data_IF_578662991948
#
_entry.id   IF_578662991948
#
_cell.length_a   1.000
_cell.length_b   1.000
_cell.length_c   1.000
_cell.angle_alpha   90.00
_cell.angle_beta   90.00
_cell.angle_gamma   90.00
#
_symmetry.space_group_name_H-M   'P 1'
#
loop_
_entity.id
_entity.type
_entity.pdbx_description
1 polymer ?
#
# COMPACT_ATOMS: atom_id res chain seq x y z
N UNK A 1 19.71 17.88 -22.10
CA UNK A 1 19.46 16.67 -21.53
C UNK A 1 18.78 16.21 -22.14
N UNK A 2 18.64 14.46 -22.63
CA UNK A 2 17.70 13.68 -23.10
C UNK A 2 17.15 13.02 -21.40
N UNK A 3 15.73 13.46 -21.78
CA UNK A 3 15.33 13.09 -20.30
C UNK A 3 15.28 11.69 -19.72
N UNK A 4 15.51 11.26 -19.03
CA UNK A 4 15.58 9.21 -18.67
C UNK A 4 14.24 8.72 -18.68
N UNK A 5 14.30 7.85 -19.94
CA UNK A 5 13.16 7.27 -19.92
C UNK A 5 12.64 6.14 -19.41
N UNK A 6 11.32 6.16 -19.00
CA UNK A 6 10.84 5.20 -18.15
C UNK A 6 9.47 4.26 -18.56
N UNK A 7 9.99 3.15 -19.52
CA UNK A 7 9.08 2.49 -19.92
C UNK A 7 7.76 1.75 -18.95
N UNK A 8 6.50 2.06 -19.16
CA UNK A 8 5.55 1.36 -18.43
C UNK A 8 5.54 -0.20 -18.86
N UNK A 9 5.78 -1.06 -16.90
CA UNK A 9 5.50 -2.35 -17.40
C UNK A 9 3.80 -2.86 -17.79
N UNK A 10 3.63 -4.25 -18.55
CA UNK A 10 2.86 -4.25 -18.18
C UNK A 10 1.71 -4.39 -17.29
N UNK A 11 0.38 -4.29 -17.50
CA UNK A 11 -0.68 -4.05 -15.87
C UNK A 11 -0.18 -5.64 -15.18
N UNK A 12 -0.45 -6.79 -16.07
CA UNK A 12 -0.04 -8.27 -15.26
C UNK A 12 0.96 -8.18 -14.39
N UNK A 13 2.36 -7.49 -15.32
CA UNK A 13 3.41 -7.88 -14.44
C UNK A 13 3.47 -6.65 -13.18
N UNK A 14 2.80 -5.48 -13.55
CA UNK A 14 2.69 -4.50 -12.42
C UNK A 14 1.89 -5.21 -11.28
N UNK A 15 0.52 -5.57 -11.76
CA UNK A 15 -0.28 -6.42 -11.15
C UNK A 15 -0.04 -7.18 -9.64
N UNK A 16 1.38 -8.44 -10.56
CA UNK A 16 1.86 -9.05 -9.75
C UNK A 16 2.51 -8.54 -8.82
N UNK A 17 3.88 -7.76 -9.04
CA UNK A 17 4.70 -7.19 -8.01
C UNK A 17 4.14 -6.51 -6.83
N UNK A 18 3.26 -5.74 -7.46
CA UNK A 18 2.30 -5.04 -6.29
C UNK A 18 1.39 -5.72 -5.07
N UNK A 19 1.40 -7.29 -5.66
CA UNK A 19 0.41 -8.15 -5.25
C UNK A 19 1.30 -8.95 -4.20
N UNK A 20 2.66 -9.60 -4.80
CA UNK A 20 3.89 -9.71 -3.70
C UNK A 20 4.12 -8.97 -2.59
N UNK A 21 4.48 -7.73 -3.64
CA UNK A 21 4.82 -6.46 -2.37
C UNK A 21 3.61 -6.56 -1.17
N UNK A 22 2.21 -6.54 -1.03
CA UNK A 22 1.59 -6.77 -0.63
C UNK A 22 1.71 -8.11 0.33
N UNK A 23 2.05 -9.16 0.00
CA UNK A 23 2.07 -10.00 0.74
C UNK A 23 3.18 -10.24 1.49
N UNK A 24 4.32 -9.60 1.11
CA UNK A 24 5.05 -9.42 1.91
C UNK A 24 4.81 -8.32 2.96
N UNK A 25 4.46 -7.44 2.44
CA UNK A 25 3.89 -6.13 3.92
C UNK A 25 3.29 -6.83 4.67
N UNK A 26 2.30 -7.89 4.30
CA UNK A 26 1.47 -8.56 5.38
C UNK A 26 2.12 -9.64 6.50
N UNK A 27 3.13 -10.31 5.95
CA UNK A 27 3.83 -10.96 6.66
C UNK A 27 5.07 -10.43 7.65
N UNK A 28 5.52 -8.99 7.01
CA UNK A 28 6.10 -7.93 7.71
C UNK A 28 5.28 -7.26 8.92
N UNK A 29 4.09 -6.99 8.68
CA UNK A 29 3.37 -6.75 9.40
C UNK A 29 3.22 -7.59 10.49
N UNK A 30 2.55 -8.75 10.77
CA UNK A 30 2.71 -9.71 11.35
C UNK A 30 4.20 -10.12 12.30
N UNK A 31 5.29 -9.91 11.51
CA UNK A 31 6.70 -10.45 12.21
C UNK A 31 7.03 -8.92 12.56
N UNK A 32 6.55 -7.38 12.58
CA UNK A 32 6.89 -6.42 13.41
C UNK A 32 5.97 -6.01 14.43
N UNK A 33 4.51 -6.87 13.90
CA UNK A 33 3.86 -6.39 15.56
C UNK A 33 4.70 -7.02 16.34
N UNK A 34 5.02 -9.20 16.56
CA UNK A 34 5.44 -10.07 17.28
C UNK A 34 6.55 -9.49 18.25
N UNK A 35 7.54 -8.39 17.10
CA UNK A 35 8.71 -7.81 17.90
C UNK A 35 8.17 -6.65 18.45
N UNK A 36 7.55 -6.32 18.30
CA UNK A 36 7.44 -4.51 18.91
C UNK A 36 6.46 -4.91 20.39
N UNK A 37 5.66 -5.83 20.42
CA UNK A 37 5.15 -6.62 21.26
C UNK A 37 5.61 -7.05 22.29
N UNK A 38 7.05 -7.82 21.69
CA UNK A 38 7.90 -8.53 22.71
C UNK A 38 8.98 -7.26 23.39
N UNK A 39 8.78 -5.95 22.90
CA UNK A 39 9.87 -5.18 23.80
C UNK A 39 9.16 -4.05 24.53
N UNK A 40 7.72 -4.60 24.94
CA UNK A 40 6.70 -3.32 25.13
C UNK A 40 5.78 -2.05 24.66
N UNK A 41 6.34 -2.27 23.09
CA UNK A 41 5.52 -1.82 22.50
C UNK A 41 3.96 -1.90 22.09
N UNK A 42 3.14 -1.71 22.93
CA UNK A 42 1.65 -2.72 22.22
C UNK A 42 1.06 -1.18 22.29
N UNK A 43 -0.18 -1.68 21.36
CA UNK A 43 -1.28 -1.02 20.19
C UNK A 43 -0.77 0.35 19.68
N UNK A 44 0.45 0.10 19.46
CA UNK A 44 0.63 0.88 17.92
C UNK A 44 0.35 0.67 17.12
N UNK A 45 0.00 1.41 15.73
CA UNK A 45 -0.32 0.99 14.23
C UNK A 45 0.70 1.21 13.36
N UNK A 46 1.91 2.39 13.57
CA UNK A 46 2.80 2.19 12.73
C UNK A 46 3.33 1.34 11.73
N UNK A 47 3.65 0.23 12.51
CA UNK A 47 4.20 -0.55 11.66
C UNK A 47 3.47 -1.77 10.88
N UNK A 48 2.10 -1.10 10.55
CA UNK A 48 1.31 -1.44 9.72
C UNK A 48 2.04 -0.54 8.05
N UNK A 49 1.91 0.92 8.66
CA UNK A 49 2.38 1.69 7.36
C UNK A 49 4.17 1.24 7.11
N UNK A 50 4.97 1.15 7.65
CA UNK A 50 5.64 1.04 7.59
C UNK A 50 6.14 -0.55 6.87
N UNK A 51 5.49 -1.50 7.03
CA UNK A 51 5.83 -3.03 6.50
C UNK A 51 4.97 -3.03 5.57
N UNK A 52 3.92 -2.22 5.05
CA UNK A 52 3.11 -2.05 4.04
C UNK A 52 3.95 -1.67 2.76
N UNK A 53 4.65 -0.39 3.36
CA UNK A 53 5.22 0.62 2.45
C UNK A 53 6.23 0.08 2.25
N UNK A 54 6.91 -0.68 3.10
CA UNK A 54 8.78 -1.54 2.34
C UNK A 54 8.18 -2.87 1.15
N UNK A 55 7.25 -3.60 1.61
CA UNK A 55 6.81 -5.16 1.19
C UNK A 55 6.70 -4.34 -0.20
N UNK A 56 5.81 -3.28 -0.51
CA UNK A 56 5.23 -2.90 -2.16
C UNK A 56 5.83 -2.27 -2.44
N UNK A 57 6.62 -0.96 -2.03
CA UNK A 57 7.68 -0.60 -2.05
C UNK A 57 8.56 -0.81 -2.75
N UNK A 58 9.44 -1.79 -2.24
CA UNK A 58 10.62 -2.77 -2.66
C UNK A 58 10.71 -3.50 -3.87
N UNK A 59 8.74 -4.03 -3.76
CA UNK A 59 8.72 -5.19 -5.13
C UNK A 59 8.36 -3.87 -6.52
N UNK A 60 7.90 -2.85 -6.17
CA UNK A 60 7.68 -1.79 -7.43
C UNK A 60 8.71 -1.71 -7.65
N UNK A 61 9.37 -0.99 -7.14
CA UNK A 61 10.90 -0.46 -7.31
C UNK A 61 11.54 -1.46 -7.84
N UNK A 62 12.20 -2.39 -7.38
CA UNK A 62 12.52 -3.47 -8.37
C UNK A 62 11.86 -3.43 -9.88
N UNK A 63 10.65 -3.50 -10.08
CA UNK A 63 10.39 -3.80 -11.48
C UNK A 63 10.81 -2.56 -12.08
N UNK A 64 10.37 -1.47 -11.49
CA UNK A 64 10.63 -0.22 -12.01
C UNK A 64 12.20 0.54 -12.52
N UNK A 65 13.01 0.20 -11.71
CA UNK A 65 14.46 -0.39 -11.53
C UNK A 65 15.10 -0.72 -13.58
N UNK A 66 14.15 -2.41 -13.26
CA UNK A 66 14.45 -2.78 -14.81
C UNK A 66 13.75 -2.16 -15.63
N UNK A 67 13.22 -1.11 -15.66
CA UNK A 67 12.57 -0.85 -16.83
C UNK A 67 12.79 0.84 -17.35
N UNK A 68 13.50 1.75 -17.07
CA UNK A 68 14.76 2.60 -16.76
C UNK A 68 15.08 3.45 -15.49
N UNK A 69 15.25 2.62 -14.74
CA UNK A 69 16.45 2.97 -13.98
C UNK A 69 15.45 4.12 -12.45
N UNK A 70 14.30 3.89 -12.01
CA UNK A 70 14.02 4.64 -10.99
C UNK A 70 14.61 4.29 -9.49
N UNK A 71 14.68 5.31 -9.06
CA UNK A 71 15.57 5.81 -7.61
C UNK A 71 14.64 4.87 -6.57
N UNK A 72 15.76 4.31 -5.39
CA UNK A 72 15.25 3.82 -4.33
C UNK A 72 14.59 4.83 -3.31
N UNK A 73 14.24 6.19 -3.77
CA UNK A 73 13.30 7.50 -2.86
C UNK A 73 12.09 6.86 -3.47
N UNK A 74 11.93 6.09 -4.57
CA UNK A 74 10.19 5.52 -4.57
C UNK A 74 9.64 4.76 -3.45
N UNK A 75 10.94 3.94 -2.77
CA UNK A 75 10.67 2.47 -1.58
C UNK A 75 10.18 4.09 -0.48
N UNK A 76 11.02 4.64 -0.52
CA UNK A 76 11.12 5.74 0.92
C UNK A 76 10.35 6.46 1.63
N UNK A 77 9.63 7.40 -0.10
CA UNK A 77 8.79 7.63 -0.30
C UNK A 77 7.54 7.00 0.36
N UNK A 78 7.21 5.99 -0.01
CA UNK A 78 6.00 5.24 -0.15
C UNK A 78 6.09 4.46 1.45
N UNK A 79 7.50 4.37 2.04
CA UNK A 79 7.46 4.10 3.44
C UNK A 79 6.65 5.51 4.39
N UNK A 80 7.59 6.25 4.03
CA UNK A 80 7.47 7.76 5.04
C UNK A 80 5.79 8.24 4.48
N UNK A 81 5.18 8.11 3.61
CA UNK A 81 4.00 8.47 2.96
C UNK A 81 3.15 7.69 3.89
N UNK A 82 3.07 6.43 3.83
CA UNK A 82 2.03 5.35 4.77
C UNK A 82 2.20 5.75 6.12
N UNK A 83 3.47 5.84 6.55
CA UNK A 83 4.02 5.74 8.14
C UNK A 83 3.81 7.01 9.12
N UNK A 84 4.05 7.87 8.49
CA UNK A 84 3.68 9.42 8.81
C UNK A 84 3.04 9.63 9.74
N UNK A 85 1.36 9.40 8.65
CA UNK A 85 0.42 9.40 9.81
C UNK A 85 -0.05 8.12 11.04
N UNK A 86 0.45 7.33 10.53
CA UNK A 86 0.29 6.18 12.21
C UNK A 86 1.04 6.46 13.19
N UNK A 87 2.40 7.35 12.88
CA UNK A 87 3.24 7.89 14.02
C UNK A 87 2.20 8.97 14.49
N UNK A 88 1.90 10.18 13.89
CA UNK A 88 1.32 10.90 14.78
C UNK A 88 -0.08 10.89 15.19
N UNK A 89 -1.07 9.69 14.66
CA UNK A 89 -1.86 9.06 15.41
C UNK A 89 -1.43 8.67 16.84
N UNK A 90 -0.68 7.58 16.68
CA UNK A 90 -0.38 7.30 17.43
C UNK A 90 0.37 7.74 18.65
N UNK A 91 1.24 8.79 18.71
CA UNK A 91 1.61 9.37 19.89
C UNK A 91 0.49 10.88 20.01
N UNK A 92 -0.28 11.34 19.04
CA UNK A 92 -1.11 11.83 19.32
C UNK A 92 -2.57 11.83 20.27
N UNK A 93 -2.78 10.20 19.82
CA UNK A 93 -4.43 10.11 20.04
C UNK A 93 -4.32 8.83 20.56
N UNK A 94 -3.56 9.14 21.98
CA UNK A 94 -4.14 7.32 23.14
C UNK A 94 -5.01 6.51 22.64
N UNK A 95 -6.54 6.96 22.43
CA UNK A 95 -7.50 6.60 22.34
C UNK A 95 -8.02 5.90 20.89
N UNK A 96 -8.05 4.16 20.96
CA UNK A 96 -8.91 3.67 20.02
C UNK A 96 -9.52 4.59 19.00
N UNK A 97 -9.44 5.37 18.16
CA UNK A 97 -9.92 6.19 17.32
C UNK A 97 -11.37 5.04 16.20
N UNK A 98 -12.41 4.59 16.31
CA UNK A 98 -12.99 3.69 15.93
C UNK A 98 -12.36 3.93 14.36
N UNK A 99 -12.11 4.90 13.78
CA UNK A 99 -11.48 4.90 12.13
C UNK A 99 -10.65 5.44 12.12
N UNK A 100 -9.14 5.10 12.81
CA UNK A 100 -8.08 5.31 12.87
C UNK A 100 -7.78 5.00 11.55
N UNK A 101 -7.40 3.60 10.85
CA UNK A 101 -7.07 2.80 10.10
C UNK A 101 -7.45 3.78 8.83
N UNK A 102 -8.78 3.80 8.54
CA UNK A 102 -9.03 4.18 7.35
C UNK A 102 -7.97 5.72 7.32
N UNK A 103 -8.86 6.57 8.02
CA UNK A 103 -8.01 7.96 8.45
C UNK A 103 -6.80 8.00 7.99
N UNK A 104 -5.67 7.09 8.64
CA UNK A 104 -4.20 6.74 8.25
C UNK A 104 -3.82 6.55 7.59
N UNK A 105 -4.66 5.44 6.56
CA UNK A 105 -4.38 5.18 5.62
C UNK A 105 -4.61 6.08 4.22
N UNK A 106 -5.31 6.91 4.26
CA UNK A 106 -6.20 7.55 3.65
C UNK A 106 -5.19 9.29 3.20
N UNK A 107 -4.75 9.30 4.50
CA UNK A 107 -3.70 10.73 4.06
C UNK A 107 -2.44 10.05 3.94
N UNK A 108 -2.21 8.73 4.65
CA UNK A 108 -0.60 8.30 3.82
C UNK A 108 -1.05 7.85 2.13
N UNK A 109 -2.03 7.65 1.87
CA UNK A 109 -2.26 7.20 0.73
C UNK A 109 -1.78 8.68 -0.15
N UNK A 110 -2.76 9.39 0.22
CA UNK A 110 -2.02 11.16 -0.74
C UNK A 110 -0.98 11.43 -0.47
N UNK A 111 -0.54 11.36 1.19
CA UNK A 111 1.56 11.78 1.31
C UNK A 111 2.31 10.82 -0.12
N UNK A 112 1.76 9.90 0.43
CA UNK A 112 3.19 8.58 -0.43
C UNK A 112 2.85 8.85 -1.76
N UNK A 113 1.23 9.34 -2.36
CA UNK A 113 1.24 9.44 -3.86
C UNK A 113 1.98 10.76 -4.35
N UNK A 114 1.86 11.60 -3.26
CA UNK A 114 2.29 12.81 -3.29
C UNK A 114 3.86 13.04 -3.89
N UNK A 115 4.67 12.37 -2.46
CA UNK A 115 5.64 12.23 -1.98
C UNK A 115 6.69 11.45 -3.69
N UNK A 116 5.80 10.17 -3.97
CA UNK A 116 6.09 9.05 -5.24
C UNK A 116 6.18 10.51 -6.62
N UNK A 117 5.31 11.35 -6.39
CA UNK A 117 4.80 12.02 -7.65
C UNK A 117 6.22 12.96 -8.19
N UNK A 118 7.08 13.38 -7.21
CA UNK A 118 8.35 14.12 -7.09
C UNK A 118 9.55 13.39 -7.74
N UNK A 119 9.35 11.81 -7.83
CA UNK A 119 10.06 10.87 -8.53
C UNK A 119 9.74 10.84 -10.20
N UNK A 120 8.11 10.70 -10.44
CA UNK A 120 7.30 10.55 -11.70
C UNK A 120 7.72 11.57 -12.68
N UNK A 121 7.64 12.85 -11.70
CA UNK A 121 8.07 14.07 -12.74
C UNK A 121 9.04 14.57 -13.49
N UNK A 122 9.84 13.60 -13.29
CA UNK A 122 11.25 13.27 -14.13
C UNK A 122 11.45 12.40 -15.56
N UNK A 123 9.97 11.66 -15.20
CA UNK A 123 9.99 11.00 -16.37
C UNK A 123 8.80 11.61 -17.19
N UNK A 124 7.55 11.94 -16.52
CA UNK A 124 6.18 12.33 -17.07
C UNK A 124 5.50 13.77 -16.33
N UNK A 125 4.43 15.13 -17.30
CA UNK A 125 3.96 16.09 -17.24
C UNK A 125 3.16 15.73 -16.34
N UNK A 126 2.22 14.15 -16.61
CA UNK A 126 1.42 13.69 -16.08
C UNK A 126 1.26 13.27 -14.99
N UNK A 127 2.63 13.22 -14.83
CA UNK A 127 3.09 12.79 -13.30
C UNK A 127 2.52 13.04 -12.13
N UNK A 128 1.58 13.95 -12.01
CA UNK A 128 0.24 15.14 -11.20
C UNK A 128 -0.76 13.75 -10.82
N UNK A 129 -1.35 13.09 -11.98
CA UNK A 129 -2.42 12.29 -11.29
C UNK A 129 -1.96 10.99 -10.88
N UNK A 130 -0.84 10.69 -10.35
CA UNK A 130 -0.13 9.55 -9.74
C UNK A 130 -1.11 9.53 -7.81
N UNK A 131 -0.87 10.71 -7.60
CA UNK A 131 -1.39 10.99 -6.06
C UNK A 131 -3.10 10.43 -6.34
N UNK A 132 -3.80 10.23 -7.61
CA UNK A 132 -5.49 10.18 -7.44
C UNK A 132 -5.57 8.73 -7.77
N UNK A 133 -4.41 7.97 -8.55
CA UNK A 133 -4.54 6.78 -8.94
C UNK A 133 -4.18 5.92 -7.24
N UNK A 134 -3.20 6.39 -6.70
CA UNK A 134 -2.43 5.75 -5.32
C UNK A 134 -3.64 6.00 -4.49
N UNK A 135 -4.22 7.17 -4.02
CA UNK A 135 -5.83 7.53 -3.06
C UNK A 135 -6.70 6.20 -3.53
N UNK A 136 -6.94 6.11 -4.63
CA UNK A 136 -8.06 5.32 -5.13
C UNK A 136 -7.56 3.79 -5.06
N UNK A 137 -6.59 3.71 -5.58
CA UNK A 137 -6.07 1.99 -4.86
C UNK A 137 -6.41 1.69 -3.91
N UNK A 138 -5.58 2.67 -2.85
CA UNK A 138 -5.29 2.33 -1.15
C UNK A 138 -7.04 2.19 -0.94
N UNK A 139 -7.93 3.01 -1.03
CA UNK A 139 -8.95 3.29 -0.53
C UNK A 139 -9.66 2.32 -0.98
N UNK A 140 -10.02 1.72 -2.16
CA UNK A 140 -10.57 0.36 -2.96
C UNK A 140 -9.84 -1.15 -2.17
N UNK A 141 -8.63 -0.83 -1.59
CA UNK A 141 -8.03 -1.84 -1.01
C UNK A 141 -8.33 -1.66 0.40
N UNK A 142 -8.86 -0.37 1.11
CA UNK A 142 -9.36 -0.26 2.55
C UNK A 142 -10.46 -1.37 2.52
N UNK A 143 -11.31 -1.23 1.63
CA UNK A 143 -12.63 -1.16 1.35
C UNK A 143 -12.61 -3.09 1.04
N UNK A 144 -11.73 -4.04 0.67
CA UNK A 144 -11.43 -5.46 1.08
C UNK A 144 -11.15 -5.51 2.14
N UNK A 145 -10.91 -4.77 2.75
CA UNK A 145 -10.27 -5.27 4.55
C UNK A 145 -11.52 -4.84 4.99
N UNK A 146 -11.64 -3.83 4.69
CA UNK A 146 -13.14 -3.27 6.03
C UNK A 146 -14.00 -4.49 5.57
N UNK A 147 -14.40 -4.89 4.85
CA UNK A 147 -15.23 -6.12 4.31
C UNK A 147 -15.30 -6.91 5.24
N UNK A 148 -13.96 -7.72 5.81
CA UNK A 148 -13.75 -8.40 7.20
C UNK A 148 -14.61 -8.04 8.21
N UNK A 149 -15.64 -7.08 8.42
CA UNK A 149 -16.36 -6.51 9.69
C UNK A 149 -17.57 -7.89 9.34
N UNK A 150 -18.22 -7.36 8.11
CA UNK A 150 -19.03 -8.59 7.31
C UNK A 150 -19.19 -9.93 7.28
N UNK A 151 -17.73 -10.69 7.54
CA UNK A 151 -18.01 -11.81 7.15
C UNK A 151 -18.24 -12.65 8.27
N UNK A 152 -17.93 -11.39 9.71
CA UNK A 152 -18.29 -12.04 11.09
C UNK A 152 -20.12 -12.42 11.49
N UNK A 153 -20.67 -11.89 10.27
CA UNK A 153 -22.07 -11.95 10.37
C UNK A 153 -22.46 -13.37 9.39
N UNK A 154 -21.85 -13.92 8.75
CA UNK A 154 -22.08 -15.31 8.10
C UNK A 154 -21.04 -16.28 9.38
N UNK A 155 -21.11 -15.91 10.34
CA UNK A 155 -20.94 -16.59 11.42
C UNK A 155 -21.88 -18.49 11.82
N UNK A 156 -23.41 -17.53 11.66
CA UNK A 156 -24.30 -18.50 11.86
C UNK A 156 -24.44 -18.99 11.11
N UNK A 157 -23.70 -19.18 9.40
CA UNK A 157 -24.14 -19.74 8.42
C UNK A 157 -22.93 -20.63 7.60
N UNK A 158 -22.01 -20.31 8.40
CA UNK A 158 -20.60 -20.65 7.80
C UNK A 158 -20.09 -21.19 8.78
N UNK A 159 -18.54 -22.64 8.69
CA UNK A 159 -17.45 -23.10 9.59
C UNK A 159 -16.64 -21.93 9.61
N UNK A 160 -15.53 -22.31 10.85
CA UNK A 160 -14.66 -20.81 10.52
C UNK A 160 -13.70 -21.33 9.77
N UNK A 161 -13.67 -22.50 9.39
CA UNK A 161 -12.47 -22.77 8.13
C UNK A 161 -12.99 -21.96 6.83
N UNK A 162 -13.63 -21.80 6.67
CA UNK A 162 -14.51 -21.20 5.74
C UNK A 162 -14.90 -19.57 5.92
N UNK A 163 -14.76 -18.76 6.72
CA UNK A 163 -14.04 -17.48 7.15
C UNK A 163 -13.47 -17.05 7.35
N UNK A 164 -12.12 -18.20 7.91
CA UNK A 164 -10.63 -17.94 7.67
C UNK A 164 -10.64 -17.79 6.55
N UNK A 165 -10.81 -18.88 5.34
CA UNK A 165 -10.64 -18.71 4.15
C UNK A 165 -11.03 -17.81 3.35
N UNK A 166 -12.24 -17.12 3.49
CA UNK A 166 -12.94 -15.96 3.22
C UNK A 166 -11.90 -14.56 3.52
N UNK A 167 -11.56 -14.26 5.18
CA UNK A 167 -10.83 -12.95 5.57
C UNK A 167 -9.29 -12.97 4.67
N UNK A 168 -9.21 -14.18 4.87
CA UNK A 168 -7.75 -14.34 3.91
C UNK A 168 -7.83 -13.78 2.18
N UNK A 169 -8.94 -14.67 1.68
CA UNK A 169 -8.89 -13.79 0.85
C UNK A 169 -9.31 -12.47 0.46
N UNK A 170 -9.98 -12.18 1.50
CA UNK A 170 -10.54 -10.29 1.19
C UNK A 170 -8.97 -9.31 1.51
N UNK A 171 -8.33 -10.45 2.66
CA UNK A 171 -6.80 -9.61 3.37
C UNK A 171 -5.88 -9.41 1.29
N UNK A 172 -6.08 -10.24 1.37
CA UNK A 172 -4.59 -10.30 -0.41
C UNK A 172 -5.83 -9.61 -1.80
N UNK A 173 -6.81 -9.98 -1.73
CA UNK A 173 -7.38 -9.01 -2.41
C UNK A 173 -7.16 -7.73 -2.28
N UNK A 174 -6.92 -6.50 -1.09
CA UNK A 174 -6.23 -5.48 -1.47
C UNK A 174 -4.74 -5.25 -2.27
N UNK A 175 -4.28 -6.30 -2.19
CA UNK A 175 -3.02 -6.16 -3.53
C UNK A 175 -3.04 -6.02 -4.63
N UNK A 176 -4.09 -6.75 -5.07
CA UNK A 176 -4.72 -6.96 -6.42
C UNK A 176 -5.00 -5.59 -6.64
N UNK A 177 -6.33 -5.29 -5.94
CA UNK A 177 -6.70 -3.93 -6.72
C UNK A 177 -6.24 -2.77 -6.78
N UNK A 178 -5.05 -2.52 -5.45
CA UNK A 178 -3.80 -1.61 -5.43
C UNK A 178 -3.00 -1.92 -6.79
N UNK A 179 -3.19 -2.92 -7.53
CA UNK A 179 -1.77 -3.49 -8.30
C UNK A 179 -2.62 -3.03 -9.42
N UNK A 180 -4.11 -3.57 -9.90
CA UNK A 180 -4.45 -2.85 -11.28
C UNK A 180 -5.02 -1.53 -11.19
N UNK A 181 -5.30 -0.96 -10.15
CA UNK A 181 -5.84 0.69 -9.87
C UNK A 181 -4.12 1.83 -10.34
N UNK A 182 -3.35 1.39 -9.40
CA UNK A 182 -2.25 1.99 -9.41
C UNK A 182 -1.32 1.64 -10.73
N UNK A 183 -1.02 0.39 -11.62
CA UNK A 183 -0.58 0.11 -12.64
C UNK A 183 -1.56 0.27 -13.98
N UNK A 184 -2.59 0.64 -14.29
CA UNK A 184 -3.88 1.48 -15.34
C UNK A 184 -3.01 2.91 -14.88
N UNK A 185 -3.15 3.76 -13.89
CA UNK A 185 -2.17 4.87 -13.77
C UNK A 185 -1.37 5.07 -14.32
N UNK A 186 0.07 4.21 -13.74
CA UNK A 186 0.96 4.37 -14.22
C UNK A 186 1.44 4.22 -16.07
N UNK A 187 0.74 3.39 -16.51
CA UNK A 187 0.62 3.12 -17.76
C UNK A 187 0.18 3.89 -18.57
N UNK A 188 -0.98 5.15 -18.06
CA UNK A 188 -1.68 6.04 -18.72
C UNK A 188 -0.97 7.59 -18.06
N UNK A 189 0.06 7.45 -17.22
CA UNK A 189 1.10 8.68 -17.08
C UNK A 189 2.30 8.39 -17.86
N UNK A 190 2.96 7.11 -18.13
CA UNK A 190 4.07 6.95 -18.87
C UNK A 190 4.18 6.61 -19.89
N UNK A 191 2.58 6.26 -21.00
CA UNK A 191 1.99 6.12 -22.43
C UNK A 191 2.27 7.85 -22.67
N UNK A 192 3.20 7.93 -23.53
CA UNK A 192 2.36 9.53 -24.00
C UNK A 192 1.24 9.44 -25.45
#
# INVERSE_FOLDING_TARGET
MKQPSLSAPSLVTWTRYTFYGWFLGVILILLFSSVFDGVGVEGMQFYLGLAMGAGIGVMQWWLLKKHGGISLKWVWFLILGLTIPFIAFDLLFQAMLPYKLAVCLTLGAILSGGLQTFVLLDYSPKAKWWVIYACSGWMLALGSILALDYTKLLSPYANNLLIAFLNLLLILAGGFILGVVTGTGLRKILHV
#
